data_IF_682771710582
#
_entry.id   IF_682771710582
#
_cell.length_a   1.000
_cell.length_b   1.000
_cell.length_c   1.000
_cell.angle_alpha   90.00
_cell.angle_beta   90.00
_cell.angle_gamma   90.00
#
_symmetry.space_group_name_H-M   'P 1'
#
loop_
_entity.id
_entity.type
_entity.pdbx_description
1 polymer ?
#
# COMPACT_ATOMS: atom_id res chain seq x y z
N UNK A 1 1.69 3.50 42.90
CA UNK A 1 2.34 3.77 41.61
C UNK A 1 1.22 3.71 40.77
N UNK A 2 0.45 5.25 39.90
CA UNK A 2 -0.27 4.86 39.60
C UNK A 2 -0.42 4.20 37.87
N UNK A 3 -0.99 3.12 37.56
CA UNK A 3 -1.30 2.40 36.43
C UNK A 3 -2.03 3.50 35.39
N UNK A 4 -1.97 3.91 34.87
CA UNK A 4 -2.20 4.85 33.57
C UNK A 4 -3.21 4.19 33.20
N UNK A 5 -4.84 4.16 33.50
CA UNK A 5 -5.27 3.42 33.03
C UNK A 5 -6.08 3.78 31.72
N UNK A 6 -5.24 3.83 30.76
CA UNK A 6 -5.21 4.14 28.72
C UNK A 6 -7.01 3.72 28.60
N UNK A 7 -7.69 4.31 27.61
CA UNK A 7 -8.46 3.71 26.62
C UNK A 7 -8.42 3.09 25.80
N UNK A 8 -8.62 2.02 25.74
CA UNK A 8 -8.06 1.27 24.34
C UNK A 8 -9.28 1.18 23.58
N UNK A 9 -8.97 1.24 22.84
CA UNK A 9 -10.39 0.98 21.36
C UNK A 9 -10.99 -0.78 21.64
N UNK A 10 -12.07 -0.23 21.91
CA UNK A 10 -12.96 -1.49 21.93
C UNK A 10 -13.45 -2.35 20.72
N UNK A 11 -13.42 -1.76 19.87
CA UNK A 11 -13.65 -1.95 18.72
C UNK A 11 -13.07 -2.02 16.93
N UNK A 12 -12.79 -2.74 16.48
CA UNK A 12 -12.27 -1.94 15.24
C UNK A 12 -13.84 -2.59 14.28
N UNK A 13 -14.09 -1.58 13.45
CA UNK A 13 -15.55 -1.53 12.83
C UNK A 13 -14.87 -1.46 11.48
N UNK A 14 -15.56 -2.21 11.05
CA UNK A 14 -15.49 -2.40 8.92
C UNK A 14 -16.63 -1.89 8.10
N UNK A 15 -16.35 -0.42 7.86
CA UNK A 15 -17.51 -0.11 7.50
C UNK A 15 -17.94 -0.45 5.92
N UNK A 16 -16.88 -0.54 5.51
CA UNK A 16 -17.00 -1.17 3.73
C UNK A 16 -15.69 -1.45 3.22
N UNK A 17 -15.88 -2.94 2.74
CA UNK A 17 -14.56 -3.28 1.89
C UNK A 17 -15.01 -3.77 0.83
N UNK A 18 -14.16 -3.90 -0.54
CA UNK A 18 -14.10 -4.22 -1.53
C UNK A 18 -12.52 -5.42 -2.18
N UNK A 19 -12.46 -5.81 -2.88
CA UNK A 19 -11.40 -6.48 -3.08
C UNK A 19 -9.69 -5.87 -2.95
N UNK A 20 -10.62 -4.51 -3.23
CA UNK A 20 -9.34 -3.28 -3.19
C UNK A 20 -9.19 -2.53 -2.54
N UNK A 21 -10.43 -2.11 -1.72
CA UNK A 21 -10.52 -1.09 -0.52
C UNK A 21 -11.10 -1.39 0.49
N UNK A 22 -10.81 -0.47 1.72
CA UNK A 22 -11.62 -1.06 2.87
C UNK A 22 -11.34 0.06 3.45
N UNK A 23 -12.75 0.41 4.75
CA UNK A 23 -12.78 1.55 5.52
C UNK A 23 -13.11 0.94 6.98
N UNK A 24 -11.97 1.60 7.86
CA UNK A 24 -12.05 1.00 9.06
C UNK A 24 -12.19 2.25 10.39
N UNK A 25 -13.18 1.65 10.97
CA UNK A 25 -13.37 3.16 12.34
C UNK A 25 -12.55 2.59 13.84
N UNK A 26 -11.84 3.33 14.33
CA UNK A 26 -11.42 2.82 15.89
C UNK A 26 -11.96 3.76 16.47
N UNK A 27 -12.71 3.15 17.69
CA UNK A 27 -13.03 3.70 18.46
C UNK A 27 -13.78 3.41 20.01
N UNK A 28 -13.78 3.81 20.59
CA UNK A 28 -13.52 5.04 21.21
C UNK A 28 -11.88 5.54 21.24
N UNK A 29 -10.97 6.46 21.27
CA UNK A 29 -9.76 6.98 21.38
C UNK A 29 -9.34 7.92 22.43
N UNK A 30 -8.36 8.00 22.91
CA UNK A 30 -8.10 8.97 24.11
C UNK A 30 -7.57 10.43 22.49
N UNK A 31 -8.02 12.04 22.83
CA UNK A 31 -7.50 12.99 22.41
C UNK A 31 -6.23 12.23 22.22
N UNK A 32 -5.87 12.83 20.73
CA UNK A 32 -4.57 12.98 20.14
C UNK A 32 -4.18 11.37 19.71
N UNK A 33 -4.28 10.34 20.23
CA UNK A 33 -4.39 9.15 19.94
C UNK A 33 -4.61 8.72 18.77
N UNK A 34 -5.71 9.25 18.27
CA UNK A 34 -5.79 8.99 16.51
C UNK A 34 -5.21 9.20 15.39
N UNK A 35 -4.15 10.76 16.08
CA UNK A 35 -2.69 10.90 14.91
C UNK A 35 -1.42 9.55 15.00
N UNK A 36 -1.53 9.22 16.47
CA UNK A 36 -0.62 8.50 16.81
C UNK A 36 -0.83 7.36 15.91
N UNK A 37 -1.82 6.33 16.38
CA UNK A 37 -2.73 5.15 15.34
C UNK A 37 -2.85 5.59 13.78
N UNK A 38 -3.28 6.56 13.78
CA UNK A 38 -3.23 6.71 12.57
C UNK A 38 -1.90 7.15 11.32
N UNK A 39 -1.40 7.57 11.83
CA UNK A 39 0.18 7.93 11.23
C UNK A 39 1.39 6.63 11.68
N UNK A 40 1.09 5.92 12.66
CA UNK A 40 1.56 4.44 12.89
C UNK A 40 1.04 3.64 11.61
N UNK A 41 -0.15 3.31 11.65
CA UNK A 41 -0.83 2.61 10.61
C UNK A 41 -0.51 3.28 8.46
N UNK A 42 -0.70 3.89 9.14
CA UNK A 42 0.08 4.88 7.35
C UNK A 42 1.38 4.47 6.83
N UNK A 43 2.16 4.82 8.22
CA UNK A 43 3.78 4.47 7.32
C UNK A 43 3.78 3.03 7.26
N UNK A 44 3.22 1.90 8.47
CA UNK A 44 3.16 0.60 8.07
C UNK A 44 2.82 0.24 7.23
N UNK A 45 0.97 0.29 6.63
CA UNK A 45 0.56 -0.03 5.23
C UNK A 45 1.43 0.95 3.84
N UNK A 46 1.75 1.79 3.92
CA UNK A 46 2.39 2.51 2.68
C UNK A 46 4.32 1.49 2.69
N UNK A 47 5.13 0.92 3.40
CA UNK A 47 6.16 0.68 3.54
C UNK A 47 6.40 -1.01 4.36
N UNK A 48 5.63 -1.31 5.02
CA UNK A 48 6.20 -2.73 6.09
C UNK A 48 4.99 -3.75 5.36
N UNK A 49 4.18 -4.01 4.13
CA UNK A 49 3.45 -4.96 3.65
C UNK A 49 4.08 -5.87 2.48
N UNK A 50 4.04 -7.06 3.27
CA UNK A 50 4.95 -8.07 2.51
C UNK A 50 3.36 -7.97 0.93
N UNK A 51 4.24 -8.44 -0.48
CA UNK A 51 3.65 -8.79 -1.31
C UNK A 51 4.76 -9.26 -2.59
N UNK A 52 3.67 -9.35 -3.88
CA UNK A 52 4.62 -9.83 -4.79
C UNK A 52 4.76 -8.57 -6.05
N UNK A 53 6.41 -8.36 -6.58
CA UNK A 53 6.09 -7.77 -7.44
C UNK A 53 6.61 -8.12 -8.43
N UNK A 54 6.36 -7.73 -9.88
CA UNK A 54 7.89 -7.61 -11.31
C UNK A 54 9.04 -7.31 -10.68
N UNK A 55 10.04 -7.56 -10.44
CA UNK A 55 11.26 -6.98 -10.33
C UNK A 55 12.35 -7.11 -11.45
N UNK A 56 12.09 -7.85 -12.24
CA UNK A 56 12.92 -7.61 -13.54
C UNK A 56 12.08 -8.49 -15.14
N UNK A 57 11.98 -8.27 -16.11
CA UNK A 57 11.98 -9.05 -17.45
C UNK A 57 13.16 -8.68 -18.53
N UNK A 58 13.33 -10.04 -19.15
CA UNK A 58 14.24 -9.75 -20.13
C UNK A 58 12.84 -10.13 -21.60
N UNK A 59 13.05 -9.06 -22.43
CA UNK A 59 12.62 -9.21 -24.01
C UNK A 59 13.72 -9.35 -25.15
N UNK A 60 13.52 -10.39 -25.90
CA UNK A 60 14.90 -10.85 -26.76
C UNK A 60 14.56 -9.28 -27.98
N UNK A 61 16.10 -9.19 -28.25
CA UNK A 61 15.87 -8.45 -29.28
C UNK A 61 15.98 -6.87 -28.92
N UNK A 62 15.81 -6.92 -27.89
CA UNK A 62 15.52 -5.32 -26.52
C UNK A 62 17.05 -5.19 -25.90
N UNK A 63 17.78 -4.29 -26.50
CA UNK A 63 19.21 -4.25 -25.31
C UNK A 63 18.54 -3.21 -24.11
N UNK A 64 18.03 -2.63 -24.24
CA UNK A 64 17.08 -1.32 -23.17
C UNK A 64 15.83 -1.04 -23.54
N UNK A 65 15.61 0.02 -21.92
CA UNK A 65 14.21 -0.07 -21.90
C UNK A 65 13.79 1.31 -22.70
N UNK A 66 14.51 1.88 -23.07
CA UNK A 66 14.23 2.69 -24.21
C UNK A 66 13.83 2.90 -25.74
N UNK A 67 13.75 1.35 -26.00
CA UNK A 67 13.78 1.10 -27.43
C UNK A 67 12.21 0.85 -27.99
N UNK A 68 12.03 1.00 -29.13
CA UNK A 68 10.81 0.34 -29.54
C UNK A 68 10.93 -1.41 -30.46
N UNK A 69 9.92 -1.57 -30.33
CA UNK A 69 9.53 -2.88 -30.96
C UNK A 69 8.96 -2.98 -32.26
N UNK A 70 9.53 -3.29 -33.54
CA UNK A 70 8.48 -3.22 -34.61
C UNK A 70 7.45 -4.46 -34.80
N UNK A 71 6.65 -3.35 -34.90
CA UNK A 71 5.15 -4.08 -34.57
C UNK A 71 4.47 -4.12 -33.59
N UNK A 72 4.70 -3.66 -32.81
CA UNK A 72 4.88 -2.65 -31.49
C UNK A 72 4.04 -1.75 -31.34
N UNK A 73 3.19 -1.46 -30.68
CA UNK A 73 2.72 0.35 -30.88
C UNK A 73 3.48 1.19 -29.47
N UNK A 74 3.36 0.12 -28.37
CA UNK A 74 3.85 0.93 -27.16
C UNK A 74 5.46 0.64 -27.22
N UNK A 75 6.20 1.88 -26.39
CA UNK A 75 7.41 1.53 -26.76
C UNK A 75 7.93 0.59 -25.26
N UNK A 76 8.66 0.30 -24.89
CA UNK A 76 9.31 -0.52 -24.34
C UNK A 76 9.31 0.23 -22.60
N UNK A 77 9.11 1.14 -21.91
CA UNK A 77 9.11 1.80 -21.27
C UNK A 77 7.68 1.96 -20.68
N UNK A 78 6.57 2.35 -21.53
CA UNK A 78 4.92 2.09 -21.61
C UNK A 78 4.81 0.72 -21.13
N UNK A 79 5.29 -0.71 -21.66
CA UNK A 79 5.38 -2.02 -21.38
C UNK A 79 5.67 -2.62 -20.25
N UNK A 80 7.22 -1.60 -19.65
CA UNK A 80 7.39 -2.24 -18.35
C UNK A 80 6.71 -1.54 -17.33
N UNK A 81 5.82 0.08 -17.21
CA UNK A 81 5.32 0.39 -16.76
C UNK A 81 3.42 -0.32 -16.41
N UNK A 82 3.00 -0.84 -17.72
CA UNK A 82 2.10 -1.70 -17.74
C UNK A 82 2.39 -3.21 -16.82
N UNK A 83 3.34 -3.64 -16.77
CA UNK A 83 3.92 -5.01 -15.79
C UNK A 83 3.75 -4.84 -14.48
#
# INVERSE_FOLDING_TARGET
MAILNFQKPEKVIMNASTDFSGQFEFRPLEPGYGLTVGNALRRVLLSGLEGFALTSLRIEGVDHEFTTIAGVVEDVTEIVLNL
#
